data_IF_340214874280
#
_entry.id   IF_340214874280
#
_cell.length_a   1.000
_cell.length_b   1.000
_cell.length_c   1.000
_cell.angle_alpha   90.00
_cell.angle_beta   90.00
_cell.angle_gamma   90.00
#
_symmetry.space_group_name_H-M   'P 1'
#
loop_
_entity.id
_entity.type
_entity.pdbx_description
1 polymer ?
#
# COMPACT_ATOMS: atom_id res chain seq x y z
N UNK A 1 18.62 22.92 -1.96
CA UNK A 1 17.93 22.64 -3.30
C UNK A 1 18.50 21.54 -4.24
N UNK A 2 18.94 20.58 -2.94
CA UNK A 2 19.91 19.17 -3.10
C UNK A 2 18.73 18.15 -3.15
N UNK A 3 17.70 17.87 -2.53
CA UNK A 3 16.17 17.20 -2.01
C UNK A 3 16.00 16.57 -3.24
N UNK A 4 15.77 17.68 -4.26
CA UNK A 4 15.15 16.88 -5.81
C UNK A 4 15.64 16.11 -6.58
N UNK A 5 16.77 16.32 -6.44
CA UNK A 5 17.86 15.65 -7.77
C UNK A 5 18.29 14.00 -7.09
N UNK A 6 18.38 14.01 -5.28
CA UNK A 6 18.42 12.91 -4.69
C UNK A 6 17.15 12.12 -4.90
N UNK A 7 15.95 12.62 -5.01
CA UNK A 7 15.05 11.89 -5.14
C UNK A 7 14.29 11.58 -6.68
N UNK A 8 15.03 12.18 -7.51
CA UNK A 8 14.97 11.52 -8.85
C UNK A 8 15.72 10.06 -9.18
N UNK A 9 17.04 10.66 -8.26
CA UNK A 9 18.24 9.49 -8.84
C UNK A 9 17.60 8.16 -7.71
N UNK A 10 17.04 8.21 -6.23
CA UNK A 10 16.44 7.45 -6.05
C UNK A 10 15.50 6.30 -6.45
N UNK A 11 14.83 7.59 -7.00
CA UNK A 11 13.39 7.27 -7.84
C UNK A 11 13.85 6.08 -9.20
N UNK A 12 14.72 6.60 -9.86
CA UNK A 12 15.42 5.71 -11.09
C UNK A 12 15.85 4.59 -10.45
N UNK A 13 16.63 4.45 -9.62
CA UNK A 13 17.23 3.28 -8.80
C UNK A 13 16.70 2.53 -8.84
N UNK A 14 15.03 2.67 -7.74
CA UNK A 14 14.50 1.93 -7.28
C UNK A 14 14.11 1.24 -8.84
N UNK A 15 13.24 1.95 -9.87
CA UNK A 15 12.73 1.48 -11.08
C UNK A 15 13.31 0.48 -11.71
N UNK A 16 14.87 0.58 -12.00
CA UNK A 16 16.23 0.17 -12.67
C UNK A 16 16.23 -1.35 -11.64
N UNK A 17 15.55 -1.04 -10.43
CA UNK A 17 16.17 -2.43 -9.76
C UNK A 17 14.72 -2.95 -10.58
N UNK A 18 13.64 -2.21 -9.74
CA UNK A 18 12.10 -3.37 -9.71
C UNK A 18 12.11 -3.73 -11.45
N UNK A 19 12.45 -3.49 -12.53
CA UNK A 19 12.91 -3.82 -13.56
C UNK A 19 13.72 -5.02 -14.23
N UNK A 20 15.04 -5.00 -13.40
CA UNK A 20 16.47 -6.04 -13.40
C UNK A 20 15.40 -7.52 -12.21
N UNK A 21 14.74 -7.12 -11.58
CA UNK A 21 14.24 -8.65 -10.60
C UNK A 21 12.99 -8.97 -11.66
N UNK A 22 12.30 -7.96 -12.57
CA UNK A 22 10.89 -8.79 -12.80
C UNK A 22 11.87 -9.49 -14.46
N UNK A 23 12.58 -8.53 -15.06
CA UNK A 23 13.08 -9.63 -16.21
C UNK A 23 13.37 -10.58 -16.09
N UNK A 24 14.45 -10.54 -14.69
CA UNK A 24 15.58 -12.19 -14.36
C UNK A 24 14.31 -12.89 -13.75
N UNK A 25 13.31 -13.23 -13.16
CA UNK A 25 12.62 -13.79 -12.31
C UNK A 25 10.99 -14.09 -12.74
N UNK A 26 10.65 -12.92 -13.23
CA UNK A 26 9.19 -13.01 -13.30
C UNK A 26 8.72 -13.26 -14.66
N UNK A 27 9.65 -12.80 -15.90
CA UNK A 27 9.20 -12.51 -17.20
C UNK A 27 10.73 -13.26 -17.72
N UNK A 28 11.84 -14.06 -17.09
CA UNK A 28 12.62 -14.91 -17.31
C UNK A 28 12.30 -15.73 -18.22
N UNK A 29 12.77 -16.96 -18.99
CA UNK A 29 12.97 -18.21 -19.25
C UNK A 29 11.71 -19.09 -18.50
N UNK A 30 12.17 -19.53 -17.00
CA UNK A 30 11.85 -19.87 -16.18
C UNK A 30 10.62 -19.00 -15.20
N UNK A 31 10.27 -18.07 -15.22
CA UNK A 31 9.02 -17.49 -14.81
C UNK A 31 7.86 -17.59 -15.04
N UNK A 32 7.24 -17.51 -14.46
CA UNK A 32 5.97 -17.33 -14.39
C UNK A 32 4.77 -16.74 -15.32
N UNK A 33 5.68 -15.90 -16.26
CA UNK A 33 5.28 -14.87 -17.14
C UNK A 33 6.33 -14.34 -18.37
N UNK A 34 6.66 -15.61 -19.13
CA UNK A 34 8.03 -15.33 -19.62
C UNK A 34 7.78 -14.28 -20.88
N UNK A 35 8.65 -13.17 -21.39
CA UNK A 35 8.47 -12.49 -22.15
C UNK A 35 7.23 -11.21 -21.50
N UNK A 36 6.69 -11.04 -20.51
CA UNK A 36 5.76 -10.35 -20.04
C UNK A 36 6.54 -8.97 -19.62
N UNK A 37 6.51 -7.91 -20.44
CA UNK A 37 6.95 -6.44 -19.66
C UNK A 37 6.12 -5.52 -18.85
N UNK A 38 7.09 -4.79 -17.60
CA UNK A 38 6.22 -4.03 -16.79
C UNK A 38 7.04 -2.94 -17.06
N UNK A 39 5.93 -1.93 -16.71
CA UNK A 39 6.33 -0.39 -16.59
C UNK A 39 5.79 -0.12 -15.38
N UNK A 40 7.08 0.26 -14.29
CA UNK A 40 6.69 0.27 -13.19
C UNK A 40 7.29 1.51 -12.47
N UNK A 41 6.26 2.04 -11.45
CA UNK A 41 6.19 3.11 -10.79
C UNK A 41 6.63 3.07 -9.29
N UNK A 42 7.43 3.37 -9.01
CA UNK A 42 7.55 3.45 -7.45
C UNK A 42 7.18 4.34 -6.99
N UNK A 43 6.71 3.79 -5.63
CA UNK A 43 5.60 4.66 -4.66
C UNK A 43 6.30 4.77 -2.91
N UNK A 44 5.90 5.43 -1.42
CA UNK A 44 6.05 5.38 -0.72
C UNK A 44 6.20 4.03 -0.24
N UNK A 45 4.60 3.48 -0.51
CA UNK A 45 4.15 2.76 0.43
C UNK A 45 4.73 1.30 -0.43
N UNK A 46 5.09 1.31 -1.67
CA UNK A 46 5.99 -0.07 -2.58
C UNK A 46 5.75 -0.02 -3.78
N UNK A 47 5.08 -0.49 -5.23
CA UNK A 47 5.32 -0.07 -6.32
C UNK A 47 4.07 -0.19 -7.24
N UNK A 48 3.47 0.46 -7.68
CA UNK A 48 2.61 -0.58 -9.53
C UNK A 48 3.35 0.33 -10.81
N UNK A 49 2.46 -0.66 -11.66
CA UNK A 49 3.14 -0.97 -12.89
C UNK A 49 1.89 -1.32 -13.91
N UNK A 50 1.91 -1.36 -15.11
CA UNK A 50 1.07 -1.96 -16.07
C UNK A 50 2.02 -3.35 -16.91
N UNK A 51 1.79 -4.13 -16.48
CA UNK A 51 2.07 -5.48 -17.28
C UNK A 51 1.33 -5.30 -18.91
N UNK A 52 2.49 -5.55 -19.31
CA UNK A 52 1.89 -6.08 -20.93
C UNK A 52 2.31 -7.59 -21.00
N UNK A 53 1.18 -8.38 -21.44
CA UNK A 53 1.46 -9.58 -21.78
C UNK A 53 1.82 -10.14 -23.04
N UNK A 54 2.22 -11.61 -23.35
CA UNK A 54 2.38 -11.90 -24.61
C UNK A 54 1.41 -12.31 -25.31
N UNK A 55 0.59 -11.36 -26.01
CA UNK A 55 -0.96 -12.26 -27.02
C UNK A 55 -0.46 -13.63 -27.49
N UNK A 56 -1.79 -14.08 -26.78
CA UNK A 56 -2.23 -15.67 -27.04
C UNK A 56 -1.20 -15.91 -26.15
N UNK A 57 -0.48 -15.71 -25.40
CA UNK A 57 0.45 -17.00 -24.58
C UNK A 57 0.04 -16.59 -22.85
N UNK A 58 -0.61 -15.50 -22.59
CA UNK A 58 -1.08 -15.20 -21.03
C UNK A 58 -1.96 -13.93 -21.38
N UNK A 59 -2.73 -13.98 -20.32
CA UNK A 59 -3.54 -13.02 -19.72
C UNK A 59 -3.91 -12.83 -18.21
N UNK A 60 -4.71 -11.73 -17.97
CA UNK A 60 -4.45 -10.92 -16.81
C UNK A 60 -4.99 -11.56 -15.55
N UNK A 61 -5.46 -13.50 -15.97
CA UNK A 61 -5.68 -14.67 -14.85
C UNK A 61 -4.09 -15.20 -14.40
N UNK A 62 -2.90 -15.21 -15.68
CA UNK A 62 -1.65 -15.80 -15.08
C UNK A 62 -0.90 -15.07 -14.18
N UNK A 63 -1.17 -13.38 -14.19
CA UNK A 63 -0.61 -12.21 -13.63
C UNK A 63 -1.30 -12.35 -11.69
N UNK A 64 -2.54 -13.07 -12.25
CA UNK A 64 -3.12 -12.98 -10.27
C UNK A 64 -2.97 -14.84 -10.05
N UNK A 65 -2.58 -15.63 -11.05
CA UNK A 65 -2.21 -16.80 -10.58
C UNK A 65 -0.75 -16.89 -10.41
N UNK A 66 0.27 -15.19 -10.34
CA UNK A 66 2.27 -15.30 -10.45
C UNK A 66 1.64 -14.34 -9.02
N UNK A 67 0.55 -14.20 -8.40
CA UNK A 67 0.85 -12.93 -6.96
C UNK A 67 1.84 -13.30 -6.19
N UNK A 68 1.78 -14.48 -5.50
CA UNK A 68 2.47 -14.98 -4.42
C UNK A 68 4.40 -15.22 -4.96
N UNK A 69 4.37 -15.43 -6.42
CA UNK A 69 5.38 -15.56 -6.44
C UNK A 69 5.98 -13.86 -6.95
N UNK A 70 5.34 -13.24 -7.43
CA UNK A 70 5.45 -11.81 -7.72
C UNK A 70 6.27 -10.97 -5.76
N UNK A 71 5.18 -11.38 -5.41
CA UNK A 71 5.77 -11.26 -3.48
C UNK A 71 7.03 -11.58 -3.50
N UNK A 72 7.19 -12.83 -3.54
CA UNK A 72 8.55 -13.38 -3.35
C UNK A 72 9.76 -13.15 -3.48
N UNK A 73 9.36 -12.65 -5.29
CA UNK A 73 10.66 -12.19 -5.94
C UNK A 73 10.48 -10.66 -5.32
N UNK A 74 10.18 -9.84 -4.74
CA UNK A 74 9.95 -8.88 -4.08
C UNK A 74 10.72 -8.61 -2.99
N UNK A 75 10.54 -9.69 -1.79
CA UNK A 75 10.35 -9.96 -0.76
C UNK A 75 9.26 -9.09 0.03
N UNK A 76 8.22 -9.23 -0.30
CA UNK A 76 7.11 -9.39 0.33
C UNK A 76 6.30 -9.88 1.01
N UNK A 77 5.17 -10.01 1.65
CA UNK A 77 4.25 -10.62 1.78
C UNK A 77 3.18 -11.21 1.44
N UNK A 78 2.81 -12.53 1.78
CA UNK A 78 2.08 -13.06 0.81
C UNK A 78 0.30 -11.97 1.02
N UNK A 79 0.07 -11.97 0.10
CA UNK A 79 -1.40 -11.16 -0.24
C UNK A 79 -1.10 -9.79 -0.06
N UNK A 80 0.13 -9.41 -0.19
CA UNK A 80 0.17 -7.90 -0.44
C UNK A 80 0.45 -7.21 -1.73
N UNK A 81 0.00 -8.25 -3.05
CA UNK A 81 0.54 -8.18 -4.27
C UNK A 81 -1.09 -7.87 -4.62
N UNK A 82 -1.71 -6.74 -5.55
CA UNK A 82 -3.40 -6.68 -6.04
C UNK A 82 -2.97 -6.80 -7.52
N UNK A 83 -3.56 -7.17 -8.24
CA UNK A 83 -3.57 -7.44 -10.08
C UNK A 83 -4.84 -7.16 -10.21
N UNK A 84 -5.11 -5.98 -10.78
CA UNK A 84 -6.36 -5.23 -12.04
C UNK A 84 -6.44 -5.60 -13.41
N UNK A 85 -7.53 -5.81 -13.49
CA UNK A 85 -7.88 -5.60 -15.10
C UNK A 85 -7.49 -3.98 -15.30
N UNK A 86 -6.51 -4.22 -16.00
CA UNK A 86 -6.22 -2.57 -17.19
C UNK A 86 -7.26 -2.40 -18.13
N UNK A 87 -8.48 -1.31 -17.82
CA UNK A 87 -9.45 -0.94 -19.05
C UNK A 87 -8.73 0.21 -19.51
N UNK A 88 -7.41 0.07 -20.16
CA UNK A 88 -6.91 1.25 -20.62
C UNK A 88 -5.36 0.34 -21.04
N UNK A 89 -5.93 -0.31 -22.26
CA UNK A 89 -5.07 -0.51 -23.40
C UNK A 89 -5.54 -2.03 -24.07
N UNK A 90 -4.63 -2.45 -24.98
CA UNK A 90 -5.36 -3.50 -26.16
C UNK A 90 -5.03 -4.52 -24.93
N UNK A 91 -6.30 -5.63 -25.56
CA UNK A 91 -6.69 -6.81 -24.73
C UNK A 91 -5.59 -7.34 -23.60
N UNK A 92 -4.83 -7.66 -23.44
CA UNK A 92 -3.80 -8.33 -22.46
C UNK A 92 -2.96 -7.43 -21.81
N UNK A 93 -3.19 -6.87 -20.95
CA UNK A 93 -2.90 -6.04 -19.94
C UNK A 93 -3.44 -6.38 -18.73
N UNK A 94 -2.58 -6.26 -17.43
CA UNK A 94 -2.61 -5.55 -16.35
C UNK A 94 -2.01 -5.10 -15.53
N UNK A 95 -2.87 -4.46 -14.78
CA UNK A 95 -2.19 -3.64 -13.75
C UNK A 95 -1.52 -4.19 -12.23
N UNK A 96 -0.63 -3.98 -11.67
CA UNK A 96 -0.37 -4.48 -10.76
C UNK A 96 0.12 -3.76 -9.43
N UNK A 97 -0.06 -3.59 -8.17
CA UNK A 97 0.13 -3.14 -7.46
C UNK A 97 0.41 -3.88 -6.54
N UNK A 98 1.86 -3.71 -5.70
CA UNK A 98 2.97 -4.32 -4.92
C UNK A 98 3.22 -3.98 -3.78
N UNK A 99 2.83 -3.80 -2.48
CA UNK A 99 2.50 -2.98 -1.26
C UNK A 99 3.77 -3.70 -0.31
N UNK A 100 4.23 -2.97 0.48
CA UNK A 100 5.08 -3.07 1.74
C UNK A 100 4.37 -3.68 2.67
N UNK A 101 3.21 -3.71 2.77
CA UNK A 101 2.53 -4.41 3.68
C UNK A 101 1.30 -4.89 3.42
N UNK A 102 0.55 -5.97 3.74
CA UNK A 102 -0.77 -6.55 3.48
C UNK A 102 -1.73 -5.58 3.96
N UNK A 103 -1.40 -4.92 4.61
CA UNK A 103 -2.99 -3.81 5.53
C UNK A 103 -2.31 -2.87 4.26
N UNK A 104 -1.50 -2.48 3.34
CA UNK A 104 -1.81 -1.27 2.34
C UNK A 104 -2.22 -2.08 1.16
N UNK A 105 -2.18 -3.22 0.78
CA UNK A 105 -2.74 -4.15 -0.04
C UNK A 105 -4.43 -4.33 0.01
N UNK A 106 -4.91 -4.45 0.83
CA UNK A 106 -6.24 -4.57 1.90
C UNK A 106 -7.11 -3.20 1.81
N UNK A 107 -6.11 -2.04 2.44
CA UNK A 107 -6.49 -0.72 2.11
C UNK A 107 -7.02 -0.90 0.66
N UNK A 108 -6.33 -0.85 -0.25
CA UNK A 108 -5.98 -0.62 -1.30
C UNK A 108 -7.94 -1.48 -2.18
N UNK A 109 -7.42 -2.94 -1.81
CA UNK A 109 -8.74 -3.63 -2.36
C UNK A 109 -10.21 -2.80 -2.14
N UNK A 110 -9.85 -1.88 -0.77
CA UNK A 110 -11.61 -1.64 -0.26
C UNK A 110 -11.44 0.39 -0.74
N UNK A 111 -10.41 0.56 -0.82
CA UNK A 111 -10.44 2.19 -1.12
C UNK A 111 -9.20 2.46 -2.10
N UNK A 112 -9.62 1.62 -3.83
CA UNK A 112 -8.70 1.97 -4.66
C UNK A 112 -8.11 3.47 -4.88
N UNK A 113 -6.45 3.15 -5.11
CA UNK A 113 -6.07 4.51 -5.65
C UNK A 113 -6.01 4.33 -6.78
N UNK A 114 -5.78 5.59 -7.48
CA UNK A 114 -6.26 5.49 -9.45
C UNK A 114 -5.14 5.31 -9.57
N UNK A 115 -4.78 5.02 -10.59
CA UNK A 115 -3.46 5.24 -11.90
C UNK A 115 -3.59 6.71 -11.50
N UNK A 116 -4.08 7.78 -11.80
CA UNK A 116 -4.40 9.22 -11.99
C UNK A 116 -3.59 10.00 -10.39
N UNK A 117 -4.06 9.24 -9.38
CA UNK A 117 -3.13 9.55 -8.43
C UNK A 117 -1.53 8.99 -8.33
N UNK A 118 -1.29 8.19 -9.43
CA UNK A 118 0.05 7.83 -9.63
C UNK A 118 0.58 8.71 -10.49
N UNK A 119 0.26 9.42 -11.67
CA UNK A 119 0.88 9.86 -12.85
C UNK A 119 -0.12 11.36 -12.79
N UNK A 120 -1.20 11.85 -12.22
CA UNK A 120 -1.81 12.81 -12.25
C UNK A 120 -1.54 14.07 -11.58
N UNK A 121 -0.22 14.01 -10.76
CA UNK A 121 -0.03 14.68 -9.80
C UNK A 121 1.26 16.04 -10.72
N UNK A 122 0.92 16.41 -11.81
CA UNK A 122 1.51 17.19 -12.75
C UNK A 122 2.65 17.69 -12.44
N UNK A 123 3.52 16.49 -11.46
CA UNK A 123 5.27 16.67 -11.11
C UNK A 123 4.83 17.55 -9.88
N UNK A 124 4.38 17.63 -8.93
CA UNK A 124 4.08 17.54 -7.81
C UNK A 124 4.10 16.98 -6.10
N UNK A 125 5.25 16.34 -6.33
CA UNK A 125 5.12 15.57 -4.95
C UNK A 125 4.19 15.91 -3.73
N UNK A 126 3.45 14.59 -3.08
CA UNK A 126 2.81 15.10 -1.88
C UNK A 126 4.04 15.89 -0.87
N UNK A 127 3.46 16.96 -0.11
CA UNK A 127 4.02 17.72 0.64
C UNK A 127 4.54 17.07 1.60
N UNK A 128 6.41 17.07 1.42
CA UNK A 128 7.70 16.35 2.16
C UNK A 128 6.63 16.21 4.08
N UNK A 129 6.25 16.90 4.31
CA UNK A 129 5.74 17.74 5.53
C UNK A 129 3.85 17.11 6.26
N UNK A 130 3.82 16.17 7.23
CA UNK A 130 2.51 16.17 7.58
C UNK A 130 1.91 17.43 8.06
N UNK A 131 1.37 18.65 7.85
CA UNK A 131 0.22 19.73 8.42
C UNK A 131 -0.34 18.98 9.92
N UNK A 132 -0.99 20.19 10.71
CA UNK A 132 -1.50 19.84 12.17
C UNK A 132 -2.91 19.02 11.97
N UNK A 133 -3.33 19.96 10.98
CA UNK A 133 -4.77 18.57 10.68
C UNK A 133 -4.68 17.83 10.32
N UNK A 134 -3.62 17.58 9.32
CA UNK A 134 -3.92 16.45 8.67
C UNK A 134 -3.37 15.06 10.35
N UNK A 135 -2.81 15.65 11.10
CA UNK A 135 -2.36 14.96 12.59
C UNK A 135 -3.40 15.07 13.42
N UNK A 136 -4.65 16.29 13.36
CA UNK A 136 -5.67 16.03 14.28
C UNK A 136 -6.87 15.39 13.48
N UNK A 137 -6.56 15.16 12.42
CA UNK A 137 -8.04 14.35 11.76
C UNK A 137 -7.40 12.72 11.86
N UNK A 138 -6.16 12.61 11.49
CA UNK A 138 -5.51 11.25 12.29
C UNK A 138 -6.14 11.02 13.80
N UNK A 139 -5.53 11.53 14.47
CA UNK A 139 -5.91 11.91 16.05
C UNK A 139 -7.50 11.30 16.07
N UNK A 140 -8.26 12.17 15.39
CA UNK A 140 -10.21 12.10 15.26
C UNK A 140 -10.33 10.67 14.62
N UNK A 141 -9.77 10.22 13.86
CA UNK A 141 -10.10 9.00 13.19
C UNK A 141 -9.65 7.64 14.25
N UNK A 142 -8.87 7.90 15.07
CA UNK A 142 -8.05 6.89 15.69
C UNK A 142 -8.66 6.55 16.88
N UNK A 143 -9.34 7.80 17.70
CA UNK A 143 -10.67 7.73 18.90
C UNK A 143 -11.67 7.28 18.10
N UNK A 144 -12.31 7.41 17.35
CA UNK A 144 -13.60 7.25 16.81
C UNK A 144 -13.21 5.50 16.37
N UNK A 145 -12.19 5.07 16.05
CA UNK A 145 -11.89 3.69 16.06
C UNK A 145 -11.48 3.11 17.58
N UNK A 146 -10.77 3.45 18.13
CA UNK A 146 -10.72 2.91 19.52
C UNK A 146 -12.01 2.65 20.39
N UNK A 147 -12.83 3.56 20.13
CA UNK A 147 -14.21 3.69 20.83
C UNK A 147 -14.61 2.36 20.62
N UNK A 148 -15.18 2.41 19.45
CA UNK A 148 -15.57 1.31 18.92
C UNK A 148 -15.44 -0.25 18.85
N UNK A 149 -13.25 -0.60 19.18
CA UNK A 149 -13.49 -1.54 19.27
C UNK A 149 -13.22 -1.53 20.72
N UNK A 150 -13.30 -0.95 21.43
CA UNK A 150 -13.35 -1.05 23.28
C UNK A 150 -15.00 -1.50 23.55
N UNK A 151 -16.19 -0.90 23.31
CA UNK A 151 -17.47 -1.10 22.86
C UNK A 151 -17.19 -2.78 22.17
N UNK A 152 -17.18 -3.15 21.12
CA UNK A 152 -16.69 -4.38 20.61
C UNK A 152 -15.96 -5.26 21.94
N UNK A 153 -15.00 -5.26 22.14
CA UNK A 153 -14.03 -5.91 23.43
C UNK A 153 -15.13 -5.80 24.35
N UNK A 154 -15.87 -5.24 25.33
CA UNK A 154 -17.05 -5.53 26.28
C UNK A 154 -17.99 -6.15 26.29
N UNK A 155 -17.82 -6.63 24.89
CA UNK A 155 -18.97 -8.01 24.95
C UNK A 155 -20.59 -7.12 24.59
N UNK A 156 -20.16 -5.72 23.92
CA UNK A 156 -21.56 -4.81 23.71
C UNK A 156 -21.95 -5.14 22.26
N UNK A 157 -21.97 -5.93 21.63
CA UNK A 157 -22.27 -6.90 20.58
C UNK A 157 -23.51 -6.35 20.01
N UNK A 158 -24.28 -6.56 20.72
CA UNK A 158 -25.80 -6.38 20.46
C UNK A 158 -26.09 -5.14 20.01
N UNK A 159 -25.46 -3.97 19.89
CA UNK A 159 -25.47 -2.44 19.48
C UNK A 159 -23.89 -2.06 18.70
N UNK A 160 -22.93 -2.77 18.46
CA UNK A 160 -22.08 -2.54 17.46
C UNK A 160 -22.32 -3.04 16.40
N UNK A 161 -22.18 -1.94 15.38
CA UNK A 161 -22.55 -1.92 13.81
C UNK A 161 -21.15 -2.49 13.41
N UNK A 162 -20.71 -3.49 13.13
CA UNK A 162 -19.28 -4.12 12.41
C UNK A 162 -18.92 -3.58 11.17
N UNK A 163 -19.64 -3.31 10.67
CA UNK A 163 -19.37 -2.64 9.42
C UNK A 163 -19.22 -1.22 9.65
N UNK A 164 -19.50 -0.62 10.49
CA UNK A 164 -19.07 0.73 10.79
C UNK A 164 -17.69 0.55 12.02
N UNK A 165 -17.09 -0.66 12.26
CA UNK A 165 -15.70 -0.76 12.91
C UNK A 165 -14.98 -0.91 11.47
N UNK A 166 -15.22 -1.75 10.92
CA UNK A 166 -14.74 -2.11 9.45
C UNK A 166 -13.90 -0.47 8.90
N UNK A 167 -15.23 0.16 8.55
CA UNK A 167 -15.13 1.84 7.93
C UNK A 167 -14.35 2.53 8.55
N UNK A 168 -14.02 2.56 9.59
CA UNK A 168 -13.17 3.35 11.21
C UNK A 168 -11.67 2.83 10.68
N UNK A 169 -11.69 1.40 10.89
CA UNK A 169 -10.47 1.03 10.70
C UNK A 169 -10.03 1.04 9.50
N UNK A 170 -10.61 0.82 8.59
CA UNK A 170 -10.05 1.24 6.52
C UNK A 170 -9.82 2.99 6.53
N UNK A 171 -10.62 3.49 7.16
CA UNK A 171 -9.89 5.37 7.41
C UNK A 171 -8.67 5.39 8.51
N UNK A 172 -8.55 4.80 9.46
CA UNK A 172 -7.04 5.08 10.36
C UNK A 172 -6.45 4.25 9.90
N UNK A 173 -6.36 3.14 8.76
CA UNK A 173 -5.41 2.73 8.25
C UNK A 173 -4.81 3.67 6.91
N UNK A 174 -5.79 4.33 5.85
CA UNK A 174 -5.52 4.47 5.21
C UNK A 174 -4.87 6.00 5.60
N UNK A 175 -5.21 6.74 6.89
CA UNK A 175 -4.03 8.31 7.66
C UNK A 175 -2.97 7.84 8.19
N UNK A 176 -2.60 6.96 8.64
CA UNK A 176 -1.34 6.16 9.09
C UNK A 176 -0.50 5.77 7.91
N UNK A 177 -1.43 5.10 6.72
CA UNK A 177 -0.23 5.02 5.64
C UNK A 177 0.20 6.11 4.76
N UNK A 178 -0.75 7.25 4.43
CA UNK A 178 -0.13 8.24 4.51
C UNK A 178 0.34 9.01 4.66
N UNK A 179 0.37 9.19 5.90
CA UNK A 179 0.89 10.10 7.03
C UNK A 179 2.77 9.67 7.47
N UNK A 180 2.90 8.22 7.59
CA UNK A 180 4.16 7.58 7.52
C UNK A 180 5.28 8.29 6.98
N UNK A 181 5.42 8.11 5.05
CA UNK A 181 6.40 8.58 4.44
C UNK A 181 6.47 10.27 5.06
N UNK A 182 5.84 10.95 5.77
CA UNK A 182 5.37 12.44 4.90
C UNK A 182 5.82 12.69 7.04
N UNK A 183 6.29 12.14 7.82
CA UNK A 183 6.12 12.61 9.10
C UNK A 183 7.42 12.16 9.61
N UNK A 184 7.83 12.80 10.93
CA UNK A 184 9.19 12.73 11.65
C UNK A 184 8.52 11.00 12.74
N UNK A 185 10.35 10.36 12.65
CA UNK A 185 9.71 9.13 12.64
C UNK A 185 9.51 9.44 14.37
N UNK A 186 8.44 8.35 14.49
CA UNK A 186 7.54 8.36 15.62
C UNK A 186 6.86 9.19 16.18
N UNK A 187 6.28 10.03 14.78
CA UNK A 187 5.53 11.11 15.82
C UNK A 187 3.95 11.00 15.41
N UNK A 188 3.65 9.62 14.29
CA UNK A 188 2.37 8.78 13.93
C UNK A 188 2.15 8.20 15.42
N UNK A 189 3.31 7.53 15.96
CA UNK A 189 3.32 6.28 16.78
C UNK A 189 2.63 7.68 18.05
N UNK A 190 3.29 8.86 18.35
CA UNK A 190 3.17 9.25 19.26
C UNK A 190 1.33 10.12 19.60
N UNK A 191 0.82 10.33 18.30
CA UNK A 191 -0.53 10.54 18.57
C UNK A 191 -1.59 9.70 17.98
N UNK A 192 -0.97 8.38 18.15
CA UNK A 192 -1.90 6.80 18.40
C UNK A 192 -1.81 7.16 19.75
N UNK A 193 -0.49 6.72 20.40
CA UNK A 193 -0.33 6.35 21.89
C UNK A 193 -1.14 7.41 22.79
N UNK A 194 -1.38 8.78 22.60
CA UNK A 194 -1.83 9.80 22.98
C UNK A 194 -3.41 9.91 22.97
N UNK A 195 -3.84 9.34 22.01
CA UNK A 195 -5.34 8.49 21.95
C UNK A 195 -5.76 7.49 22.46
N UNK A 196 -4.61 6.68 23.06
CA UNK A 196 -4.81 5.15 23.55
C UNK A 196 -5.05 4.30 22.62
N UNK A 197 -4.48 4.00 21.46
CA UNK A 197 -4.67 3.48 20.63
C UNK A 197 -3.36 2.52 20.29
N UNK A 198 -3.75 1.35 21.16
CA UNK A 198 -2.65 -0.05 21.45
C UNK A 198 -2.14 -0.54 20.46
N UNK A 199 -1.58 -1.49 20.58
CA UNK A 199 -0.93 -2.52 19.47
C UNK A 199 -2.07 -3.69 18.98
N UNK A 200 -3.04 -3.47 20.12
CA UNK A 200 -4.16 -4.58 19.99
C UNK A 200 -5.52 -4.00 19.17
N UNK A 201 -5.32 -2.72 19.14
CA UNK A 201 -6.42 -2.33 18.24
C UNK A 201 -6.19 -2.38 16.57
N UNK A 202 -5.12 -2.07 16.42
CA UNK A 202 -4.80 -2.42 14.77
C UNK A 202 -4.08 -3.95 14.72
N UNK A 203 -4.05 -4.12 12.65
CA UNK A 203 -3.50 -5.24 12.00
C UNK A 203 -1.86 -5.16 12.80
N UNK A 204 -1.31 -6.11 13.15
CA UNK A 204 0.16 -6.36 13.48
C UNK A 204 0.72 -5.90 12.43
N UNK A 205 0.78 -6.10 11.35
CA UNK A 205 1.80 -5.16 10.07
C UNK A 205 1.44 -3.70 10.47
N UNK A 206 0.57 -3.01 10.37
CA UNK A 206 0.18 -1.87 10.88
C UNK A 206 0.83 -1.62 12.16
N UNK A 207 0.74 -2.35 13.19
CA UNK A 207 1.13 -2.00 14.52
C UNK A 207 2.37 -1.69 14.71
N UNK A 208 3.35 -2.74 13.26
CA UNK A 208 4.81 -2.46 13.54
C UNK A 208 5.26 -1.12 12.93
N UNK A 209 4.30 -1.38 11.37
CA UNK A 209 4.75 0.19 10.89
C UNK A 209 4.68 1.74 11.48
N UNK A 210 4.06 1.24 12.39
CA UNK A 210 3.18 2.87 13.35
C UNK A 210 4.43 2.44 14.75
N UNK A 211 5.61 1.68 14.54
CA UNK A 211 6.27 1.70 15.56
C UNK A 211 5.59 1.51 17.28
N UNK A 212 4.16 0.57 17.09
CA UNK A 212 3.87 0.53 18.51
C UNK A 212 4.58 -0.51 19.58
N UNK A 213 4.75 -0.50 20.92
CA UNK A 213 5.32 -1.27 21.69
C UNK A 213 4.68 -3.15 21.17
N UNK A 214 5.56 -3.96 21.19
CA UNK A 214 5.22 -5.42 21.81
C UNK A 214 4.99 -5.50 23.37
N UNK A 215 3.57 -6.06 23.82
CA UNK A 215 4.08 -6.29 25.22
C UNK A 215 4.11 -7.34 25.68
#
# INVERSE_FOLDING_TARGET
MDNARTRHQDYTAERDRLLALWERSVAGPDGPLPGAILDPAPLPTGWCGQVQLVPGEHHTGDVRDADDFIAATYGLQRGAVVVEDSRTGTADTAFVWAFHTVSAADHHRHTPMTTLDVYGRAGAPASTVADRGELEHLADWADKHRFLWDQLRAGEHRHVDVDRVVHRLQRLRGGILDLLPRTAPGQVRAVLEDVGVTREHLPDDLADLAGLPQR
#
